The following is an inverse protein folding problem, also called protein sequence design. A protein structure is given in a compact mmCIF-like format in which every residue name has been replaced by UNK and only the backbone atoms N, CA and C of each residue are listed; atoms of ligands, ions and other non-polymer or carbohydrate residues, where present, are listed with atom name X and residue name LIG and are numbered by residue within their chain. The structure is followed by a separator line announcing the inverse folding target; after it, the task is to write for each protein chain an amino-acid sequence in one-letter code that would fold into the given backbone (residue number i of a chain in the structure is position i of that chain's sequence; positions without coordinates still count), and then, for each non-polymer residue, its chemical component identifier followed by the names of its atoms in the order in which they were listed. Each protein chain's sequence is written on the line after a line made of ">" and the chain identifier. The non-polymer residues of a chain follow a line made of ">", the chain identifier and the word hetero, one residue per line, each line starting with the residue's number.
data_IF_184371234893
#
_entry.id   IF_184371234893
#
_cell.length_a   1.000
_cell.length_b   1.000
_cell.length_c   1.000
_cell.angle_alpha   90.00
_cell.angle_beta   90.00
_cell.angle_gamma   90.00
#
_symmetry.space_group_name_H-M   'P 1'
#
loop_
_entity.id
_entity.type
_entity.pdbx_description
1 polymer ?
#
# COMPACT_ATOMS: atom_id res chain seq x y z
N UNK A 1 -18.63 -27.92 -49.83
CA UNK A 1 -18.57 -27.15 -48.50
C UNK A 1 -17.53 -27.75 -47.45
N UNK A 2 -16.33 -27.45 -47.09
CA UNK A 2 -15.85 -28.15 -46.26
C UNK A 2 -15.56 -27.77 -44.54
N UNK A 3 -15.46 -28.15 -43.86
CA UNK A 3 -15.95 -27.89 -42.35
C UNK A 3 -14.27 -27.62 -41.97
N UNK A 4 -14.32 -26.12 -41.67
CA UNK A 4 -13.14 -25.49 -40.89
C UNK A 4 -12.87 -25.96 -39.79
N UNK A 5 -12.36 -27.03 -39.05
CA UNK A 5 -12.22 -27.68 -37.98
C UNK A 5 -10.84 -26.54 -37.66
N UNK A 6 -11.65 -25.52 -36.75
CA UNK A 6 -10.48 -24.62 -35.84
C UNK A 6 -10.31 -25.46 -34.45
N UNK A 7 -9.29 -25.58 -34.52
CA UNK A 7 -8.70 -26.31 -33.30
C UNK A 7 -8.17 -25.81 -32.74
N UNK A 8 -9.15 -24.66 -31.45
CA UNK A 8 -8.39 -24.29 -30.75
C UNK A 8 -7.13 -24.75 -29.60
N UNK A 9 -5.91 -24.80 -29.94
CA UNK A 9 -4.85 -25.93 -29.20
C UNK A 9 -4.78 -25.01 -27.83
N UNK A 10 -5.93 -25.70 -26.81
CA UNK A 10 -5.46 -25.15 -25.71
C UNK A 10 -4.12 -25.51 -25.10
N UNK A 11 -3.48 -24.03 -24.69
CA UNK A 11 -2.05 -23.96 -24.57
C UNK A 11 -2.24 -25.39 -22.94
N UNK A 12 -2.04 -25.85 -22.47
CA UNK A 12 -2.21 -26.74 -21.54
C UNK A 12 -0.89 -26.65 -20.84
N UNK A 13 -0.68 -26.01 -19.86
CA UNK A 13 -0.20 -25.10 -18.91
C UNK A 13 1.19 -26.44 -18.20
N UNK A 14 0.86 -27.75 -18.92
CA UNK A 14 1.31 -28.68 -18.14
C UNK A 14 3.09 -28.82 -18.79
N UNK A 15 3.95 -28.81 -19.55
CA UNK A 15 5.09 -28.78 -19.81
C UNK A 15 5.97 -27.42 -19.22
N UNK A 16 5.35 -26.33 -18.72
CA UNK A 16 6.38 -25.55 -18.22
C UNK A 16 7.60 -25.50 -17.40
N UNK A 17 8.51 -25.10 -17.98
CA UNK A 17 9.98 -24.98 -16.80
C UNK A 17 8.93 -24.63 -15.45
N UNK A 18 9.75 -25.30 -14.28
CA UNK A 18 9.42 -24.88 -12.62
C UNK A 18 9.91 -23.41 -12.82
N UNK A 19 11.01 -22.41 -13.29
CA UNK A 19 10.94 -20.94 -13.09
C UNK A 19 9.83 -19.94 -13.68
N UNK A 20 8.84 -20.50 -14.63
CA UNK A 20 8.29 -19.81 -15.97
C UNK A 20 7.14 -19.99 -14.56
N UNK A 21 6.64 -20.97 -14.26
CA UNK A 21 5.76 -21.04 -12.93
C UNK A 21 5.80 -19.83 -11.62
N UNK A 22 6.98 -19.59 -11.30
CA UNK A 22 7.66 -19.09 -10.08
C UNK A 22 7.19 -17.56 -10.62
N UNK A 23 8.08 -17.11 -11.85
CA UNK A 23 7.82 -16.16 -12.35
C UNK A 23 6.30 -15.65 -12.69
N UNK A 24 5.56 -16.66 -13.23
CA UNK A 24 3.58 -16.24 -13.58
C UNK A 24 3.28 -15.73 -12.19
N UNK A 25 3.69 -17.06 -11.62
CA UNK A 25 2.71 -16.14 -9.67
C UNK A 25 3.59 -15.45 -9.35
N UNK A 26 4.47 -14.50 -9.20
CA UNK A 26 5.19 -13.35 -8.38
C UNK A 26 4.62 -12.45 -10.15
N UNK A 27 4.02 -12.52 -11.04
CA UNK A 27 3.51 -11.45 -12.20
C UNK A 27 1.68 -11.37 -11.67
N UNK A 28 1.45 -12.58 -11.37
CA UNK A 28 -0.15 -12.33 -10.63
C UNK A 28 -0.20 -11.52 -9.87
N UNK A 29 0.78 -12.34 -8.76
CA UNK A 29 0.94 -10.99 -6.88
C UNK A 29 1.45 -9.58 -7.78
N UNK A 30 1.97 -9.46 -8.60
CA UNK A 30 2.63 -8.00 -8.62
C UNK A 30 2.23 -7.22 -9.54
N UNK A 31 0.21 -7.69 -10.04
CA UNK A 31 -0.65 -7.15 -10.81
C UNK A 31 -0.63 -5.58 -10.27
N UNK A 32 -0.44 -4.54 -10.31
CA UNK A 32 -0.28 -3.02 -9.83
C UNK A 32 -1.77 -2.64 -9.31
N UNK A 33 -1.35 -2.07 -8.49
CA UNK A 33 -2.84 -1.64 -7.64
C UNK A 33 -3.49 -2.50 -6.57
N UNK A 34 -2.73 -3.87 -6.92
CA UNK A 34 -4.40 -4.74 -6.28
C UNK A 34 -3.28 -5.20 -4.80
N UNK A 35 -3.82 -5.20 -3.46
CA UNK A 35 -3.00 -5.99 -2.48
C UNK A 35 -2.92 -7.53 -2.71
N UNK A 36 -1.85 -7.68 -2.35
CA UNK A 36 -1.25 -8.86 -2.41
C UNK A 36 -2.00 -10.42 -2.18
N UNK A 37 -2.78 -9.80 -0.90
CA UNK A 37 -4.23 -10.60 -0.63
C UNK A 37 -5.09 -10.88 -1.74
N UNK A 38 -5.83 -9.28 -1.96
CA UNK A 38 -6.49 -9.37 -3.16
C UNK A 38 -6.37 -10.42 -4.57
N UNK A 39 -4.92 -9.98 -4.95
CA UNK A 39 -4.77 -10.74 -6.06
C UNK A 39 -4.54 -12.60 -5.72
N UNK A 40 -4.18 -12.86 -4.18
CA UNK A 40 -4.29 -13.99 -4.25
C UNK A 40 -5.71 -14.64 -4.05
N UNK A 41 -6.58 -14.03 -3.73
CA UNK A 41 -7.72 -14.05 -3.64
C UNK A 41 -8.60 -14.39 -5.17
N UNK A 42 -8.37 -13.99 -5.76
CA UNK A 42 -8.81 -13.33 -7.10
C UNK A 42 -8.53 -13.90 -8.48
N UNK A 43 -7.22 -13.93 -8.14
CA UNK A 43 -6.58 -14.70 -9.35
C UNK A 43 -5.43 -15.99 -9.10
N UNK A 44 -4.73 -15.65 -7.97
CA UNK A 44 -4.23 -17.02 -7.54
C UNK A 44 -4.55 -18.28 -7.25
N UNK A 45 -5.91 -18.08 -5.93
CA UNK A 45 -6.39 -19.29 -5.55
C UNK A 45 -7.54 -20.08 -6.87
N UNK A 46 -7.92 -19.27 -8.06
CA UNK A 46 -8.59 -20.15 -9.22
C UNK A 46 -7.25 -20.70 -9.99
N UNK A 47 -6.32 -20.31 -9.83
CA UNK A 47 -5.12 -20.50 -10.84
C UNK A 47 -4.53 -22.16 -9.86
N UNK A 48 -4.40 -21.92 -8.56
CA UNK A 48 -3.85 -23.15 -7.81
C UNK A 48 -4.54 -24.23 -7.63
N UNK A 49 -6.06 -24.08 -7.94
CA UNK A 49 -6.99 -24.91 -8.23
C UNK A 49 -7.28 -25.70 -9.42
N UNK A 50 -7.10 -25.32 -10.59
CA UNK A 50 -7.21 -25.58 -11.91
C UNK A 50 -5.76 -26.27 -12.64
N UNK A 51 -4.74 -26.20 -11.57
CA UNK A 51 -3.31 -26.47 -12.21
C UNK A 51 -2.28 -27.18 -10.92
N UNK A 52 -2.74 -28.29 -10.96
CA UNK A 52 -1.66 -29.27 -9.90
C UNK A 52 -0.28 -28.75 -10.01
N UNK A 53 0.21 -28.92 -10.97
CA UNK A 53 1.90 -28.24 -11.18
C UNK A 53 2.44 -26.83 -10.93
N UNK A 54 1.44 -25.79 -10.87
CA UNK A 54 1.23 -24.44 -10.50
C UNK A 54 1.65 -24.35 -8.82
N UNK A 55 0.64 -25.47 -7.98
CA UNK A 55 0.15 -25.41 -6.64
C UNK A 55 1.58 -26.10 -6.82
N UNK A 56 1.75 -27.41 -6.84
CA UNK A 56 3.46 -27.67 -6.41
C UNK A 56 4.63 -26.33 -6.20
N UNK A 57 4.24 -25.68 -7.55
CA UNK A 57 5.37 -24.79 -7.56
C UNK A 57 5.20 -23.62 -6.39
N UNK A 58 3.94 -23.41 -6.17
CA UNK A 58 3.59 -22.48 -4.95
C UNK A 58 3.49 -23.43 -3.59
N UNK A 59 3.80 -24.29 -3.37
CA UNK A 59 3.72 -24.66 -2.10
C UNK A 59 5.30 -24.96 -1.67
N UNK A 60 6.39 -24.75 -2.63
CA UNK A 60 7.78 -25.14 -2.71
C UNK A 60 8.14 -23.48 -2.50
N UNK A 61 7.88 -22.68 -3.19
CA UNK A 61 8.56 -21.67 -3.38
C UNK A 61 7.35 -20.17 -2.27
N UNK A 62 6.93 -20.28 -2.22
CA UNK A 62 5.57 -19.43 -1.77
C UNK A 62 6.20 -18.31 -0.61
N UNK A 63 7.16 -18.74 0.40
CA UNK A 63 7.80 -17.82 1.16
C UNK A 63 8.57 -17.08 0.02
N UNK A 64 9.49 -17.29 -0.89
CA UNK A 64 10.14 -16.66 -1.55
C UNK A 64 9.94 -15.42 -2.42
N UNK A 65 8.49 -16.22 -3.17
CA UNK A 65 7.55 -15.48 -4.25
C UNK A 65 6.97 -14.16 -3.53
N UNK A 66 6.33 -14.16 -2.29
CA UNK A 66 5.69 -13.46 -1.31
C UNK A 66 6.58 -12.24 -0.72
N UNK A 67 7.61 -12.77 -0.64
CA UNK A 67 9.00 -11.81 -0.39
C UNK A 67 9.50 -11.14 -1.39
N UNK A 68 9.60 -11.49 -2.58
CA UNK A 68 10.02 -10.75 -3.14
C UNK A 68 9.16 -9.69 -4.09
N UNK A 69 7.50 -10.34 -4.44
CA UNK A 69 6.50 -9.28 -4.66
C UNK A 69 6.74 -8.22 -3.50
N UNK A 70 6.56 -8.43 -1.91
CA UNK A 70 6.23 -7.40 -0.69
C UNK A 70 7.24 -6.41 -1.19
N UNK A 71 8.72 -6.97 -1.15
CA UNK A 71 10.03 -6.29 -1.47
C UNK A 71 9.55 -5.23 -2.47
N UNK A 72 9.47 -5.68 -4.00
CA UNK A 72 9.21 -4.81 -4.89
C UNK A 72 8.01 -4.11 -4.95
N UNK A 73 7.16 -4.37 -4.44
CA UNK A 73 5.82 -3.41 -4.19
C UNK A 73 6.09 -2.40 -3.04
N UNK A 74 7.38 -2.61 -1.85
CA UNK A 74 7.62 -1.79 -0.96
C UNK A 74 8.52 -0.92 -1.26
N UNK A 75 9.23 -1.30 -2.53
CA UNK A 75 10.34 -0.34 -2.88
C UNK A 75 9.66 0.39 -4.15
N UNK A 76 8.40 -0.20 -5.00
CA UNK A 76 7.89 0.94 -5.82
C UNK A 76 6.76 2.37 -5.00
N UNK A 77 6.55 2.08 -3.74
CA UNK A 77 6.00 2.87 -3.06
C UNK A 77 6.72 3.95 -2.18
N UNK A 78 7.84 3.56 -2.52
CA UNK A 78 8.96 4.68 -1.47
C UNK A 78 9.20 5.64 -1.95
N UNK A 79 9.20 6.10 -3.26
CA UNK A 79 9.06 7.56 -3.61
C UNK A 79 8.14 8.20 -3.65
N UNK A 80 6.72 7.44 -3.76
CA UNK A 80 5.25 7.96 -3.30
C UNK A 80 4.98 8.24 -1.83
N UNK A 81 5.76 7.42 -1.07
CA UNK A 81 5.38 7.24 0.51
C UNK A 81 6.49 8.63 0.73
N UNK A 82 7.68 8.78 0.23
CA UNK A 82 8.60 10.65 0.84
C UNK A 82 7.67 12.04 0.02
N UNK A 83 7.05 11.53 -1.11
CA UNK A 83 6.61 12.50 -1.51
C UNK A 83 5.03 13.28 -0.95
N UNK A 84 4.66 12.24 -0.63
CA UNK A 84 3.13 12.28 0.16
C UNK A 84 3.59 12.59 1.43
N UNK A 85 4.98 12.28 1.82
CA UNK A 85 5.52 12.44 3.88
C UNK A 85 5.58 13.97 3.45
N UNK A 86 6.31 14.29 2.93
CA UNK A 86 6.88 15.89 2.67
C UNK A 86 5.97 17.11 2.24
N UNK A 87 4.79 16.42 1.77
CA UNK A 87 3.13 16.94 1.09
C UNK A 87 2.89 17.53 2.36
N UNK A 88 2.28 15.81 3.46
CA UNK A 88 2.04 16.22 4.32
C UNK A 88 2.69 17.37 5.66
N UNK A 89 3.84 17.09 6.06
CA UNK A 89 4.70 17.76 6.84
C UNK A 89 4.35 19.22 6.65
N UNK A 90 4.89 19.81 5.20
CA UNK A 90 4.38 21.10 4.94
C UNK A 90 3.00 21.54 5.14
N UNK A 91 2.03 20.83 4.79
CA UNK A 91 0.32 21.43 5.20
C UNK A 91 0.32 21.60 6.89
N UNK A 92 0.60 19.96 7.53
CA UNK A 92 0.67 20.47 8.98
C UNK A 92 1.69 21.38 9.60
N UNK A 93 3.09 21.84 9.14
CA UNK A 93 3.51 22.91 9.45
C UNK A 93 2.71 24.36 9.19
N UNK A 94 2.05 24.34 7.66
CA UNK A 94 1.23 25.78 7.75
C UNK A 94 -0.01 25.39 8.67
N UNK A 95 0.11 24.35 8.91
CA UNK A 95 -1.80 24.54 9.40
C UNK A 95 -1.39 25.14 11.15
N UNK A 96 -0.35 24.52 11.41
CA UNK A 96 0.12 25.30 13.18
C UNK A 96 0.47 26.78 13.31
N UNK A 97 1.47 27.19 12.52
CA UNK A 97 1.70 28.69 12.00
C UNK A 97 0.21 29.26 11.84
N UNK A 98 -0.77 29.01 10.76
CA UNK A 98 -1.93 29.72 10.97
C UNK A 98 -2.45 29.64 12.54
N UNK A 99 -2.93 28.19 13.05
CA UNK A 99 -3.43 28.18 14.15
C UNK A 99 -2.66 29.02 15.36
N UNK A 100 -1.33 29.41 15.14
CA UNK A 100 -1.09 30.08 16.01
C UNK A 100 -1.32 31.50 16.04
N UNK A 101 -1.08 32.13 14.60
CA UNK A 101 -1.74 33.17 13.84
C UNK A 101 -2.87 33.92 14.64
N UNK A 102 -3.94 32.85 14.72
CA UNK A 102 -5.44 32.79 14.95
C UNK A 102 -5.60 32.79 16.67
N UNK A 103 -4.69 32.42 17.69
CA UNK A 103 -4.66 32.67 18.84
C UNK A 103 -4.25 33.88 19.32
N UNK A 104 -3.17 34.40 18.42
CA UNK A 104 -2.68 35.90 18.45
C UNK A 104 -3.50 37.15 18.45
N UNK A 105 -4.79 36.75 17.54
CA UNK A 105 -5.72 37.80 17.27
C UNK A 105 -5.42 38.67 16.31
N UNK A 106 -4.81 38.64 15.48
CA UNK A 106 -4.10 38.84 14.48
C UNK A 106 -4.80 39.35 12.90
N UNK A 107 -5.90 38.52 12.48
CA UNK A 107 -6.52 38.32 11.50
C UNK A 107 -8.13 38.71 11.66
N UNK A 108 -8.59 39.54 10.67
CA UNK A 108 -9.72 39.56 10.45
C UNK A 108 -10.83 38.71 10.50
N UNK A 109 -11.61 38.74 10.78
CA UNK A 109 -12.70 37.12 11.48
C UNK A 109 -12.88 36.60 10.07
N UNK A 110 -13.70 37.53 9.09
CA UNK A 110 -14.48 37.03 8.26
C UNK A 110 -13.94 36.59 6.93
N UNK A 111 -12.49 37.67 6.87
CA UNK A 111 -11.62 36.59 5.08
C UNK A 111 -10.79 35.29 6.26
N UNK A 112 -10.44 35.34 7.50
CA UNK A 112 -9.48 34.35 7.78
C UNK A 112 -10.45 33.34 8.21
N UNK A 113 -11.78 33.37 8.43
CA UNK A 113 -12.78 32.05 7.97
C UNK A 113 -12.94 30.96 6.59
N UNK A 114 -12.64 31.59 5.29
CA UNK A 114 -12.68 31.23 4.41
C UNK A 114 -11.74 30.10 3.91
N UNK A 115 -10.28 30.93 4.37
CA UNK A 115 -8.83 30.74 4.28
C UNK A 115 -8.90 29.07 5.30
N UNK A 116 -9.53 29.08 6.39
CA UNK A 116 -9.75 28.57 7.47
C UNK A 116 -10.18 26.79 6.46
N UNK A 117 -11.35 26.55 5.92
CA UNK A 117 -11.93 26.01 5.93
C UNK A 117 -11.32 25.36 4.35
N UNK A 118 -10.34 25.99 3.76
CA UNK A 118 -9.23 26.05 3.02
C UNK A 118 -8.10 25.05 3.54
N UNK A 119 -7.21 24.90 4.55
CA UNK A 119 -6.42 25.10 5.11
C UNK A 119 -6.72 23.83 5.72
N UNK A 120 -7.68 23.37 6.66
CA UNK A 120 -8.70 22.53 6.86
C UNK A 120 -9.03 21.35 6.54
N UNK A 121 -9.27 21.30 4.59
CA UNK A 121 -9.27 20.60 4.00
C UNK A 121 -7.94 19.70 3.15
N UNK A 122 -7.15 20.41 3.30
CA UNK A 122 -6.03 20.06 2.86
C UNK A 122 -5.20 19.58 3.95
N UNK A 123 -5.26 20.04 4.81
CA UNK A 123 -4.83 19.35 6.10
C UNK A 123 -5.40 17.82 5.82
N UNK A 124 -7.12 17.53 6.17
CA UNK A 124 -7.52 16.62 6.27
C UNK A 124 -6.89 15.12 4.97
N UNK A 125 -6.97 16.03 4.04
CA UNK A 125 -6.74 15.37 2.51
C UNK A 125 -5.07 14.85 2.68
N UNK A 126 -4.14 15.54 3.14
CA UNK A 126 -2.67 15.04 3.68
C UNK A 126 -2.85 14.07 4.54
N UNK A 127 -3.52 14.08 5.57
CA UNK A 127 -3.40 13.22 6.51
C UNK A 127 -3.86 12.07 5.83
N UNK A 128 -5.23 12.01 5.29
CA UNK A 128 -5.99 10.61 4.57
C UNK A 128 -5.01 10.34 3.76
N UNK A 129 -4.33 10.56 2.77
CA UNK A 129 -3.12 10.38 1.65
C UNK A 129 -2.03 9.41 2.88
N UNK A 130 -1.70 10.19 3.69
CA UNK A 130 -0.33 9.56 4.65
C UNK A 130 -0.75 8.32 5.40
N UNK A 131 -2.07 8.28 5.88
CA UNK A 131 -2.42 7.10 6.18
C UNK A 131 -2.89 6.26 5.67
N UNK A 132 -3.48 6.16 4.28
CA UNK A 132 -3.15 5.11 3.03
C UNK A 132 -1.88 4.38 2.81
N UNK A 133 -1.00 5.42 2.85
CA UNK A 133 0.33 4.88 2.82
C UNK A 133 0.88 4.10 3.88
N UNK A 134 0.30 4.41 5.53
CA UNK A 134 0.99 3.61 6.67
C UNK A 134 0.36 2.41 6.08
N UNK A 135 -1.43 2.21 5.81
CA UNK A 135 -1.74 1.09 6.08
C UNK A 135 -1.28 0.10 4.94
N UNK A 136 -0.91 0.70 3.91
CA UNK A 136 -0.40 0.05 2.41
C UNK A 136 0.77 -0.61 2.76
N UNK A 137 2.02 0.03 3.45
CA UNK A 137 3.43 -0.21 3.92
C UNK A 137 2.71 -1.59 4.94
N UNK A 138 2.03 -1.50 6.03
CA UNK A 138 1.88 -2.14 7.17
C UNK A 138 1.41 -3.76 6.50
N UNK A 139 0.51 -3.67 5.72
CA UNK A 139 -0.53 -5.03 4.69
C UNK A 139 0.34 -5.05 4.23
N UNK A 140 2.14 -4.59 3.12
CA UNK A 140 3.04 -5.37 3.29
C UNK A 140 4.05 -6.09 3.45
N UNK A 141 4.67 -5.23 4.59
CA UNK A 141 4.78 -5.71 5.60
C UNK A 141 4.49 -7.33 6.21
N UNK A 142 3.44 -7.36 6.32
CA UNK A 142 2.66 -8.92 6.97
C UNK A 142 3.56 -9.81 5.95
N UNK A 143 3.88 -9.24 4.63
CA UNK A 143 4.22 -11.18 3.82
C UNK A 143 5.90 -10.94 3.66
N UNK A 144 6.81 -9.86 4.37
CA UNK A 144 7.73 -10.52 4.22
C UNK A 144 8.24 -11.36 5.49
N UNK A 145 9.21 -11.98 4.87
CA UNK A 145 9.46 -13.24 5.73
C UNK A 145 10.18 -12.73 6.74
N UNK A 146 9.83 -13.47 8.80
CA UNK A 146 10.58 -13.22 9.35
C UNK A 146 12.11 -13.32 9.74
N UNK A 147 12.66 -13.58 8.77
CA UNK A 147 14.34 -13.86 8.45
C UNK A 147 14.71 -12.48 8.21
N UNK A 148 13.58 -12.48 6.82
CA UNK A 148 14.28 -11.00 6.23
C UNK A 148 13.23 -9.78 7.03
N UNK A 149 14.36 -9.38 8.69
CA UNK A 149 14.39 -7.95 8.98
C UNK A 149 14.71 -6.77 7.65
N UNK A 150 13.76 -6.54 6.91
CA UNK A 150 14.19 -5.61 5.43
C UNK A 150 14.94 -4.26 6.55
N UNK A 151 15.93 -4.40 5.77
CA UNK A 151 17.22 -3.08 6.43
C UNK A 151 16.70 -1.67 6.78
N UNK A 152 16.72 -1.50 8.08
CA UNK A 152 15.64 -0.91 8.82
C UNK A 152 15.28 0.32 8.04
N UNK A 153 13.55 -0.10 7.59
CA UNK A 153 13.54 1.05 6.45
C UNK A 153 13.17 2.49 7.65
N UNK A 154 13.85 3.40 7.48
CA UNK A 154 14.19 4.17 9.15
C UNK A 154 12.95 4.79 8.98
N UNK A 155 12.02 5.04 7.73
CA UNK A 155 11.04 5.92 7.56
C UNK A 155 9.90 4.68 8.47
N UNK A 156 10.12 3.48 8.96
CA UNK A 156 8.82 3.11 9.68
C UNK A 156 9.17 2.80 11.32
N UNK A 157 10.23 3.58 11.66
CA UNK A 157 10.70 4.01 13.27
C UNK A 157 9.87 5.38 13.37
N UNK A 158 9.49 6.03 12.26
CA UNK A 158 8.67 7.10 12.48
C UNK A 158 7.49 6.49 12.80
N UNK A 159 6.90 5.77 12.33
CA UNK A 159 4.97 5.05 12.78
C UNK A 159 5.27 4.86 14.41
N UNK A 160 6.50 4.12 14.80
CA UNK A 160 6.45 3.56 16.15
C UNK A 160 6.61 5.15 17.28
N UNK A 161 7.18 5.66 16.94
CA UNK A 161 7.49 7.38 17.28
C UNK A 161 6.52 8.06 17.16
N UNK A 162 5.40 7.87 16.59
CA UNK A 162 4.24 7.91 16.50
C UNK A 162 3.39 7.98 17.27
N UNK A 163 3.63 6.25 17.77
CA UNK A 163 2.91 5.49 18.65
C UNK A 163 2.98 5.66 20.22
N UNK A 164 3.30 7.22 20.67
CA UNK A 164 2.67 7.55 22.19
C UNK A 164 1.26 8.91 21.95
N UNK A 165 1.05 9.24 20.79
CA UNK A 165 0.26 10.49 20.82
C UNK A 165 -0.43 11.09 19.58
N UNK A 166 -0.43 10.52 18.52
CA UNK A 166 -1.06 10.63 17.53
C UNK A 166 -2.11 9.46 16.73
N UNK A 167 -2.02 8.10 17.09
CA UNK A 167 -2.97 7.09 16.57
C UNK A 167 -4.26 6.84 17.47
N UNK A 168 -3.73 7.24 19.07
CA UNK A 168 -4.68 7.71 20.13
C UNK A 168 -5.17 8.73 20.79
N UNK A 169 -5.00 10.09 19.80
CA UNK A 169 -5.46 11.23 19.92
C UNK A 169 -6.39 11.84 18.63
N UNK A 170 -6.23 10.91 17.50
CA UNK A 170 -7.12 10.77 16.55
C UNK A 170 -8.48 9.64 16.70
N UNK A 171 -8.39 8.60 17.52
CA UNK A 171 -9.69 8.37 18.02
C UNK A 171 -10.12 8.28 19.30
N UNK A 172 -9.73 9.33 20.06
CA UNK A 172 -9.75 9.63 21.58
C UNK A 172 -10.55 10.86 21.54
N UNK A 173 -10.14 11.96 20.40
CA UNK A 173 -10.97 13.23 20.42
C UNK A 173 -12.14 13.43 19.76
N UNK A 174 -13.12 12.49 19.21
CA UNK A 174 -14.01 12.04 18.24
C UNK A 174 -15.46 11.68 19.41
N UNK A 175 -15.00 12.07 20.72
CA UNK A 175 -16.13 11.81 21.77
C UNK A 175 -16.68 12.78 22.70
N UNK A 176 -15.96 14.16 22.83
CA UNK A 176 -15.96 15.73 23.60
C UNK A 176 -15.71 16.60 22.86
N UNK A 177 -17.00 16.93 22.35
CA UNK A 177 -17.09 18.10 22.10
C UNK A 177 -18.85 18.19 21.61
#
# INVERSE_FOLDING_TARGET
>A
MTPNNTSSTALTLEPLPFDIHVELLATILSTQGIAIGHSYEWHLLPLLVASPNICLAWDVSRSAILHRVAAEQLASIKDDALTLRRRYVRVFFRFKVWQSLMRLGHVDVCVTYRHLDAVIRQHYRAWEDSAGICIAVWKRRFWLAPVYNPPTLEWSQFIRSLGAEPIALCIVYEVSF
#
